data_IF_669918321639
#
_entry.id   IF_669918321639
#
_cell.length_a   1.000
_cell.length_b   1.000
_cell.length_c   1.000
_cell.angle_alpha   90.00
_cell.angle_beta   90.00
_cell.angle_gamma   90.00
#
_symmetry.space_group_name_H-M   'P 1'
#
loop_
_entity.id
_entity.type
_entity.pdbx_description
1 polymer ?
#
# COMPACT_ATOMS: atom_id res chain seq x y z
N UNK A 1 -7.64 25.55 -24.39
CA UNK A 1 -8.29 24.47 -24.81
C UNK A 1 -6.99 23.24 -24.56
N UNK A 2 -6.17 23.62 -24.51
CA UNK A 2 -4.86 22.75 -24.67
C UNK A 2 -4.42 22.25 -23.23
N UNK A 3 -4.16 23.04 -22.27
CA UNK A 3 -3.76 22.86 -21.24
C UNK A 3 -3.92 21.56 -19.79
N UNK A 4 -5.50 21.70 -19.96
CA UNK A 4 -6.22 20.42 -19.58
C UNK A 4 -5.98 18.84 -19.83
N UNK A 5 -5.34 18.59 -20.99
CA UNK A 5 -5.48 17.47 -21.37
C UNK A 5 -4.27 16.93 -21.43
N UNK A 6 -2.96 17.85 -21.07
CA UNK A 6 -1.73 17.47 -20.23
C UNK A 6 -1.01 17.11 -18.88
N UNK A 7 -2.64 17.63 -18.10
CA UNK A 7 -2.93 17.80 -16.68
C UNK A 7 -3.35 16.13 -16.48
N UNK A 8 -4.81 16.19 -16.81
CA UNK A 8 -5.31 14.97 -16.96
C UNK A 8 -4.39 13.53 -17.50
N UNK A 9 -3.74 13.63 -18.26
CA UNK A 9 -2.59 12.47 -18.69
C UNK A 9 -1.54 12.66 -18.09
N UNK A 10 -1.13 13.02 -17.05
CA UNK A 10 -0.60 13.41 -16.10
C UNK A 10 -0.73 12.67 -14.94
N UNK A 11 -1.58 12.46 -14.33
CA UNK A 11 -2.75 12.36 -13.61
C UNK A 11 -3.40 10.77 -13.74
N UNK A 12 -3.83 10.30 -15.04
CA UNK A 12 -3.80 9.08 -15.40
C UNK A 12 -2.87 7.69 -14.70
N UNK A 13 -1.31 9.02 -14.54
CA UNK A 13 -0.32 7.50 -14.98
C UNK A 13 -0.11 7.29 -13.45
N UNK A 14 0.00 8.82 -12.14
CA UNK A 14 -0.34 8.69 -10.94
C UNK A 14 -0.69 7.72 -9.95
N UNK A 15 -1.95 7.57 -10.93
CA UNK A 15 -3.15 6.82 -10.04
C UNK A 15 -3.22 5.12 -10.51
N UNK A 16 -2.84 5.16 -11.39
CA UNK A 16 -2.80 3.45 -11.38
C UNK A 16 -1.56 2.79 -10.92
N UNK A 17 -0.57 3.35 -10.26
CA UNK A 17 1.18 2.93 -9.72
C UNK A 17 1.67 3.42 -8.61
N UNK A 18 1.21 4.21 -8.06
CA UNK A 18 1.89 4.26 -6.63
C UNK A 18 3.41 5.50 -6.48
N UNK A 19 3.07 6.34 -7.79
CA UNK A 19 4.22 7.30 -8.07
C UNK A 19 3.79 8.77 -7.87
N UNK A 20 4.56 9.54 -7.25
CA UNK A 20 4.49 10.95 -6.68
C UNK A 20 5.04 11.62 -7.62
N UNK A 21 4.11 12.69 -7.80
CA UNK A 21 4.63 14.02 -8.64
C UNK A 21 5.52 14.35 -7.70
N UNK A 22 7.33 14.82 -7.83
CA UNK A 22 7.58 15.94 -6.94
C UNK A 22 8.50 16.58 -9.07
N UNK A 23 7.95 18.07 -8.18
CA UNK A 23 9.21 18.89 -9.10
C UNK A 23 9.15 19.31 -10.20
N UNK A 24 8.72 20.44 -10.79
CA UNK A 24 9.65 21.27 -11.26
C UNK A 24 9.15 22.66 -11.08
N UNK A 25 10.25 23.58 -9.84
CA UNK A 25 10.33 24.78 -9.90
C UNK A 25 11.51 25.06 -10.40
N UNK A 26 11.36 26.00 -11.37
CA UNK A 26 12.81 26.41 -12.20
C UNK A 26 13.31 27.11 -10.75
N UNK A 27 14.66 27.09 -10.28
CA UNK A 27 15.06 28.15 -9.62
C UNK A 27 15.63 29.43 -10.39
N UNK A 28 15.28 30.71 -9.87
CA UNK A 28 16.08 31.83 -10.49
C UNK A 28 16.91 32.42 -8.97
N UNK A 29 18.63 32.27 -9.71
CA UNK A 29 19.69 32.54 -8.99
C UNK A 29 19.42 34.36 -8.66
N UNK A 30 19.69 34.61 -7.44
CA UNK A 30 19.95 35.99 -7.04
C UNK A 30 21.12 35.87 -6.29
N UNK A 31 21.89 36.80 -6.48
CA UNK A 31 23.45 36.72 -6.28
C UNK A 31 23.56 37.71 -4.72
N UNK A 32 24.66 37.39 -4.08
CA UNK A 32 25.26 38.12 -2.70
C UNK A 32 25.09 39.71 -3.32
N UNK A 33 25.42 40.47 -2.16
CA UNK A 33 26.50 41.01 -1.70
C UNK A 33 26.94 41.33 -0.16
N UNK A 34 28.48 41.37 0.13
CA UNK A 34 28.99 42.02 1.43
C UNK A 34 28.71 43.18 2.35
N UNK A 35 28.68 42.98 2.90
CA UNK A 35 29.31 43.68 4.06
C UNK A 35 28.66 45.48 4.16
N UNK A 36 28.68 46.13 5.43
CA UNK A 36 29.01 46.87 6.00
C UNK A 36 28.76 47.47 7.73
N UNK A 37 30.15 47.78 8.19
CA UNK A 37 30.25 47.79 9.87
C UNK A 37 29.32 49.20 10.19
N UNK A 38 29.52 49.63 11.72
CA UNK A 38 29.59 50.79 12.42
C UNK A 38 27.91 50.82 12.89
N UNK A 39 27.84 51.51 14.03
CA UNK A 39 28.56 51.64 15.43
C UNK A 39 27.86 52.20 16.39
N UNK A 40 28.18 51.56 17.65
CA UNK A 40 27.72 52.26 18.98
C UNK A 40 26.15 52.67 19.88
N UNK A 41 25.88 52.65 20.96
CA UNK A 41 26.37 52.81 22.40
C UNK A 41 25.01 52.07 23.33
N UNK A 42 25.04 51.95 24.85
CA UNK A 42 24.93 52.56 26.10
C UNK A 42 23.94 51.45 26.27
N UNK A 43 23.46 51.50 27.52
CA UNK A 43 23.73 50.98 28.88
C UNK A 43 23.56 50.24 30.15
N UNK A 44 24.41 49.47 31.10
CA UNK A 44 24.01 49.68 32.05
C UNK A 44 22.63 48.93 32.95
N UNK A 45 22.68 48.03 34.07
CA UNK A 45 23.39 47.84 35.21
C UNK A 45 22.97 46.33 35.60
N UNK A 46 23.90 45.24 35.82
CA UNK A 46 24.35 44.99 37.25
C UNK A 46 23.01 44.52 38.10
N UNK A 47 22.89 43.07 38.22
CA UNK A 47 23.47 42.12 39.15
C UNK A 47 22.89 41.91 40.24
N UNK A 48 23.46 40.80 40.61
CA UNK A 48 22.58 40.08 41.95
C UNK A 48 21.92 39.47 42.74
N UNK A 49 22.08 37.90 42.90
CA UNK A 49 22.59 36.90 43.80
C UNK A 49 21.84 35.48 43.76
N UNK A 50 22.11 34.70 43.20
CA UNK A 50 23.18 33.73 44.67
C UNK A 50 21.61 33.00 45.69
N UNK A 51 21.04 32.01 45.51
CA UNK A 51 21.67 31.20 46.12
C UNK A 51 21.51 30.29 47.43
N UNK A 52 20.81 29.56 48.08
CA UNK A 52 21.26 28.33 48.78
C UNK A 52 20.36 27.36 49.77
N UNK A 53 20.91 26.01 49.66
CA UNK A 53 19.58 25.41 49.90
C UNK A 53 19.73 24.77 51.22
N UNK A 54 18.85 23.59 51.95
CA UNK A 54 18.48 22.60 52.39
C UNK A 54 18.17 22.69 54.18
N UNK A 55 17.35 21.45 53.80
CA UNK A 55 17.07 20.54 54.87
C UNK A 55 16.09 20.94 56.46
N UNK A 56 15.10 20.29 56.69
CA UNK A 56 14.72 19.05 57.28
C UNK A 56 13.84 18.88 58.26
N UNK A 57 12.23 18.88 58.23
CA UNK A 57 11.60 17.75 59.45
C UNK A 57 10.32 17.08 59.20
N UNK A 58 10.07 15.93 59.02
CA UNK A 58 9.72 15.59 59.96
C UNK A 58 8.17 15.44 60.61
N UNK A 59 7.57 14.75 59.70
CA UNK A 59 6.11 14.21 60.91
C UNK A 59 5.08 13.12 60.03
N UNK A 60 4.94 11.95 60.49
CA UNK A 60 3.63 11.43 60.60
C UNK A 60 3.40 10.20 59.03
N UNK A 61 3.81 8.95 58.99
CA UNK A 61 2.62 7.93 58.62
C UNK A 61 1.05 7.95 58.89
N UNK A 62 0.65 7.44 58.14
CA UNK A 62 -0.18 6.34 57.95
C UNK A 62 -0.90 5.78 56.46
N UNK A 63 -0.74 4.87 56.44
CA UNK A 63 -1.27 3.67 54.82
C UNK A 63 -0.95 4.03 53.76
N UNK A 64 -0.23 3.11 52.91
CA UNK A 64 -0.82 2.43 52.10
C UNK A 64 0.29 0.69 51.96
N UNK A 65 -0.18 -0.15 52.04
CA UNK A 65 -0.24 -1.78 51.97
C UNK A 65 -0.03 -1.86 49.91
N UNK A 66 0.97 -2.49 49.11
CA UNK A 66 1.38 -2.92 48.12
C UNK A 66 0.83 -2.36 47.07
N UNK A 67 1.93 -3.12 46.10
CA UNK A 67 1.93 -2.61 44.17
C UNK A 67 2.12 -1.54 43.97
N UNK A 68 3.76 -1.43 44.11
CA UNK A 68 4.51 -0.71 42.74
C UNK A 68 5.00 -1.78 41.94
N UNK A 69 4.28 -1.45 41.09
CA UNK A 69 4.31 -2.24 39.45
C UNK A 69 5.61 -1.61 38.91
N UNK A 70 6.98 -1.90 39.04
CA UNK A 70 8.19 -1.89 38.55
C UNK A 70 7.82 -2.33 36.57
N UNK A 71 7.26 -1.73 35.75
CA UNK A 71 7.47 -2.12 34.67
C UNK A 71 8.58 -2.32 34.24
N UNK A 72 8.96 -3.71 34.25
CA UNK A 72 9.92 -4.07 32.94
C UNK A 72 9.64 -4.03 31.87
N UNK A 73 9.77 -3.16 30.81
CA UNK A 73 9.64 -3.27 29.43
C UNK A 73 9.24 -4.55 28.74
N UNK A 74 7.86 -4.70 28.53
CA UNK A 74 7.91 -6.08 27.55
C UNK A 74 8.27 -6.14 26.38
N UNK A 75 10.05 -5.29 25.86
CA UNK A 75 10.24 -4.79 24.66
C UNK A 75 11.50 -6.36 24.77
N UNK A 76 11.83 -6.60 25.66
CA UNK A 76 13.15 -8.07 26.10
C UNK A 76 12.62 -9.46 25.77
N UNK A 77 11.23 -9.33 26.13
CA UNK A 77 11.03 -11.07 25.75
C UNK A 77 10.39 -11.64 24.21
N UNK A 78 10.77 -10.84 23.53
CA UNK A 78 10.48 -11.16 22.18
C UNK A 78 11.77 -11.81 21.46
N UNK A 79 12.73 -11.48 22.09
CA UNK A 79 13.97 -11.93 21.52
C UNK A 79 14.39 -13.46 21.28
N UNK A 80 13.24 -14.22 20.98
CA UNK A 80 13.70 -15.68 20.78
C UNK A 80 12.85 -17.04 19.96
N UNK A 81 11.55 -16.18 19.46
CA UNK A 81 10.47 -16.88 18.84
C UNK A 81 11.10 -17.27 17.79
N UNK A 82 11.67 -18.30 17.14
CA UNK A 82 11.97 -18.46 15.81
C UNK A 82 10.66 -18.60 14.71
N UNK A 83 10.70 -18.09 14.18
CA UNK A 83 9.80 -17.78 12.85
C UNK A 83 9.25 -18.88 12.48
N UNK A 84 8.11 -19.16 12.21
CA UNK A 84 7.06 -20.21 11.72
C UNK A 84 5.65 -19.83 11.03
N UNK A 85 6.07 -20.47 9.68
CA UNK A 85 4.96 -20.42 8.17
C UNK A 85 3.74 -20.79 8.84
N UNK A 86 3.09 -19.90 8.75
CA UNK A 86 1.33 -20.06 8.76
C UNK A 86 0.92 -20.47 7.77
N UNK A 87 -0.31 -21.20 8.33
CA UNK A 87 -1.09 -22.03 6.86
C UNK A 87 -2.09 -21.25 6.65
N UNK A 88 -2.95 -21.22 5.74
CA UNK A 88 -3.78 -20.41 5.48
C UNK A 88 -4.98 -21.38 4.56
N UNK A 89 -5.81 -22.12 4.71
CA UNK A 89 -7.08 -22.48 3.91
C UNK A 89 -7.63 -21.16 2.76
N UNK A 90 -7.21 -21.66 1.55
CA UNK A 90 -7.98 -20.12 0.53
C UNK A 90 -8.37 -20.77 -0.15
N UNK A 91 -9.85 -20.36 -0.88
CA UNK A 91 -10.23 -21.15 -2.09
C UNK A 91 -10.37 -19.68 -3.14
N UNK A 92 -9.67 -19.19 -2.80
CA UNK A 92 -10.24 -17.68 -3.63
C UNK A 92 -9.41 -17.71 -4.59
N UNK A 93 -8.48 -18.27 -5.07
CA UNK A 93 -7.76 -18.21 -6.05
C UNK A 93 -6.65 -19.38 -6.66
N UNK A 94 -6.51 -19.61 -7.63
CA UNK A 94 -5.51 -21.16 -8.27
C UNK A 94 -4.84 -20.62 -9.43
N UNK A 95 -4.43 -21.44 -9.48
CA UNK A 95 -3.28 -21.74 -10.99
C UNK A 95 -4.21 -21.72 -12.05
N UNK A 96 -3.99 -20.70 -13.49
CA UNK A 96 -5.01 -20.22 -14.48
C UNK A 96 -5.49 -19.54 -14.32
N UNK A 97 -6.22 -18.52 -13.29
CA UNK A 97 -6.61 -17.60 -12.69
C UNK A 97 -6.39 -16.72 -14.30
N UNK A 98 -7.08 -16.15 -14.67
CA UNK A 98 -6.78 -14.70 -15.47
C UNK A 98 -7.95 -13.78 -15.55
N UNK A 99 -7.28 -12.32 -15.19
CA UNK A 99 -9.02 -11.56 -14.98
C UNK A 99 -8.38 -10.37 -15.53
N UNK A 100 -9.29 -9.74 -16.87
CA UNK A 100 -9.51 -8.63 -17.73
C UNK A 100 -9.95 -7.41 -17.18
N UNK A 101 -9.42 -6.15 -17.27
CA UNK A 101 -10.10 -5.09 -17.11
C UNK A 101 -9.90 -4.06 -17.79
N UNK A 102 -10.76 -3.41 -18.05
CA UNK A 102 -10.86 -2.18 -18.81
C UNK A 102 -10.44 -1.13 -17.66
N UNK A 103 -9.81 0.10 -17.81
CA UNK A 103 -9.34 0.97 -17.21
C UNK A 103 -9.59 2.47 -18.04
N UNK A 104 -10.36 3.03 -17.67
CA UNK A 104 -11.06 4.33 -17.75
C UNK A 104 -10.70 5.30 -16.94
N UNK A 105 -10.84 6.75 -17.34
CA UNK A 105 -10.92 7.94 -17.19
C UNK A 105 -12.06 8.52 -17.51
N UNK A 106 -12.89 8.88 -16.27
CA UNK A 106 -14.35 9.46 -16.31
C UNK A 106 -14.94 8.31 -17.48
N UNK A 107 -15.46 8.77 -18.93
CA UNK A 107 -16.23 8.35 -19.48
C UNK A 107 -15.28 7.88 -21.04
N UNK A 108 -14.16 7.80 -20.94
CA UNK A 108 -13.42 7.19 -21.73
C UNK A 108 -12.26 6.01 -21.19
N UNK A 109 -12.68 5.08 -22.18
CA UNK A 109 -11.84 3.79 -21.33
C UNK A 109 -10.15 4.10 -22.81
N UNK A 110 -8.80 3.61 -21.97
CA UNK A 110 -7.95 4.10 -21.89
C UNK A 110 -6.95 3.20 -21.80
N UNK A 111 -7.03 2.14 -20.78
CA UNK A 111 -6.01 1.31 -20.88
C UNK A 111 -6.94 -0.61 -20.89
N UNK A 112 -6.15 -1.20 -20.44
CA UNK A 112 -6.46 -2.55 -19.86
C UNK A 112 -5.67 -2.98 -19.07
N UNK A 113 -5.94 -3.50 -17.66
CA UNK A 113 -5.44 -3.86 -16.74
C UNK A 113 -5.63 -5.68 -16.74
N UNK A 114 -4.46 -6.64 -16.57
CA UNK A 114 -4.38 -7.60 -16.26
C UNK A 114 -4.20 -8.45 -15.38
N UNK A 115 -4.54 -9.33 -14.70
CA UNK A 115 -4.08 -10.15 -13.49
C UNK A 115 -4.42 -11.42 -13.41
N UNK A 116 -3.31 -12.35 -13.28
CA UNK A 116 -2.62 -13.96 -14.17
C UNK A 116 -1.86 -14.60 -13.11
N UNK A 117 -2.20 -15.90 -12.69
CA UNK A 117 -2.00 -17.13 -12.03
C UNK A 117 -1.40 -17.87 -13.08
N UNK A 118 -0.61 -17.58 -13.97
CA UNK A 118 -0.37 -18.74 -15.01
C UNK A 118 0.71 -19.97 -14.32
N UNK A 119 1.32 -19.91 -13.39
CA UNK A 119 1.53 -20.90 -13.16
C UNK A 119 2.13 -21.23 -11.45
N UNK A 120 2.37 -22.05 -10.77
CA UNK A 120 3.47 -22.29 -10.18
C UNK A 120 5.16 -21.76 -10.08
N UNK A 121 5.70 -21.51 -9.16
CA UNK A 121 7.13 -20.97 -9.25
C UNK A 121 7.86 -21.49 -8.18
N UNK A 122 9.03 -21.84 -8.06
CA UNK A 122 9.83 -22.16 -6.77
C UNK A 122 10.75 -20.95 -6.26
N UNK A 123 10.30 -20.52 -5.10
CA UNK A 123 11.47 -19.83 -4.95
C UNK A 123 12.01 -19.54 -3.24
N UNK A 124 13.38 -19.61 -2.98
CA UNK A 124 13.47 -20.14 -2.01
C UNK A 124 13.54 -21.57 -1.11
N UNK A 125 13.02 -22.44 -2.04
CA UNK A 125 12.40 -23.72 -1.29
C UNK A 125 10.87 -23.87 -1.30
N UNK A 126 10.53 -22.51 -1.54
CA UNK A 126 8.92 -22.36 -0.94
C UNK A 126 8.08 -22.72 -2.57
N UNK A 127 7.27 -23.05 -2.70
CA UNK A 127 6.25 -23.16 -3.79
C UNK A 127 5.17 -21.77 -3.69
N UNK A 128 5.13 -21.40 -4.85
CA UNK A 128 4.87 -19.86 -4.64
C UNK A 128 3.73 -19.70 -6.10
N UNK A 129 2.92 -18.93 -6.03
CA UNK A 129 2.01 -18.25 -7.18
C UNK A 129 3.04 -17.68 -7.59
N UNK A 130 2.92 -17.53 -9.01
CA UNK A 130 3.32 -16.47 -9.71
C UNK A 130 2.31 -15.90 -9.92
N UNK A 131 1.98 -14.54 -9.16
CA UNK A 131 1.13 -13.45 -9.77
C UNK A 131 1.72 -12.83 -10.55
N UNK A 132 0.81 -12.11 -11.92
CA UNK A 132 1.80 -11.44 -13.05
C UNK A 132 0.17 -10.33 -12.74
N UNK A 133 0.76 -9.01 -12.47
CA UNK A 133 -0.31 -7.84 -13.05
C UNK A 133 0.12 -7.02 -14.24
N UNK A 134 -0.44 -6.67 -15.28
CA UNK A 134 -0.25 -5.59 -16.17
C UNK A 134 -1.03 -4.46 -16.13
N UNK A 135 -0.69 -3.40 -16.60
CA UNK A 135 -1.55 -2.23 -17.21
C UNK A 135 -0.89 -1.71 -17.99
N UNK A 136 -1.49 -1.61 -19.43
CA UNK A 136 -1.57 -0.61 -20.77
C UNK A 136 -2.56 -0.35 -21.28
N UNK A 137 -1.65 1.10 -21.72
CA UNK A 137 -2.39 1.84 -22.59
C UNK A 137 -3.41 1.36 -23.96
N UNK A 138 -4.27 1.78 -24.47
CA UNK A 138 -4.51 1.37 -25.49
C UNK A 138 -3.99 1.90 -26.58
N UNK A 139 -3.70 1.51 -27.77
CA UNK A 139 -2.80 1.80 -28.86
C UNK A 139 -3.74 3.34 -29.65
N UNK A 140 -4.99 3.06 -29.78
CA UNK A 140 -5.60 4.53 -29.74
C UNK A 140 -5.51 5.42 -28.79
N UNK A 141 -4.60 5.47 -27.71
CA UNK A 141 -4.52 6.65 -26.32
C UNK A 141 -2.90 6.93 -26.65
N UNK A 142 -2.37 5.81 -26.64
CA UNK A 142 -0.40 5.73 -26.74
C UNK A 142 -0.17 7.00 -27.29
N UNK A 143 -0.41 7.24 -28.08
CA UNK A 143 -0.03 9.02 -28.66
C UNK A 143 -0.07 10.07 -27.96
N UNK A 144 -1.13 9.94 -26.62
CA UNK A 144 -1.29 10.66 -25.53
C UNK A 144 -0.27 10.42 -24.49
N UNK A 145 -0.43 9.45 -23.90
CA UNK A 145 0.78 8.81 -22.86
C UNK A 145 0.62 7.11 -23.35
N UNK A 146 1.43 6.56 -23.01
CA UNK A 146 2.11 5.53 -23.14
C UNK A 146 2.14 4.33 -21.61
N UNK A 147 1.51 3.90 -21.49
CA UNK A 147 1.26 3.13 -19.98
C UNK A 147 1.72 1.55 -20.02
N UNK A 148 2.98 1.04 -19.84
CA UNK A 148 3.49 -0.32 -20.07
C UNK A 148 3.67 -0.82 -19.14
N UNK A 149 3.62 -0.95 -17.59
CA UNK A 149 3.60 -1.36 -16.63
C UNK A 149 3.34 -2.93 -16.31
N UNK A 150 4.33 -3.34 -15.35
CA UNK A 150 4.38 -4.79 -14.82
C UNK A 150 4.57 -5.24 -13.72
N UNK A 151 4.04 -6.16 -13.02
CA UNK A 151 3.97 -6.49 -11.73
C UNK A 151 4.14 -7.80 -11.39
N UNK A 152 5.50 -8.78 -10.66
CA UNK A 152 5.17 -9.89 -10.58
C UNK A 152 5.41 -9.88 -9.10
N UNK A 153 4.44 -10.80 -8.38
CA UNK A 153 4.18 -11.30 -6.59
C UNK A 153 4.76 -12.76 -7.12
N UNK A 154 5.76 -13.10 -5.91
CA UNK A 154 5.91 -15.05 -6.12
C UNK A 154 5.05 -14.93 -4.35
N UNK A 155 3.95 -15.37 -4.42
CA UNK A 155 3.35 -15.48 -3.23
C UNK A 155 3.14 -16.88 -2.62
N UNK A 156 3.55 -17.64 -1.28
CA UNK A 156 3.67 -18.52 -0.41
C UNK A 156 2.02 -19.20 -0.95
N UNK A 157 2.61 -20.39 -1.39
CA UNK A 157 0.88 -21.32 -1.40
C UNK A 157 0.15 -21.37 -0.02
N UNK A 158 1.10 -22.07 0.67
CA UNK A 158 0.28 -22.17 2.02
C UNK A 158 0.48 -20.77 3.09
N UNK A 159 1.28 -19.72 3.10
CA UNK A 159 1.69 -18.97 3.97
C UNK A 159 0.89 -17.60 3.38
N UNK A 160 0.44 -17.47 2.70
CA UNK A 160 0.32 -16.90 1.59
C UNK A 160 1.11 -15.14 1.77
N UNK A 161 2.24 -14.99 2.07
CA UNK A 161 3.31 -13.96 2.32
C UNK A 161 4.56 -14.41 0.54
N UNK A 162 4.57 -13.24 0.20
CA UNK A 162 5.40 -12.75 -0.77
C UNK A 162 7.16 -13.10 0.06
N UNK A 163 7.60 -13.58 -1.05
CA UNK A 163 8.86 -14.27 -1.32
C UNK A 163 10.06 -13.14 -2.21
N UNK A 164 9.29 -12.90 -3.39
CA UNK A 164 9.73 -11.88 -4.08
C UNK A 164 8.75 -11.04 -4.58
N UNK A 165 8.99 -9.82 -4.96
CA UNK A 165 8.06 -8.90 -5.77
C UNK A 165 9.27 -8.39 -7.07
N UNK A 166 8.95 -7.90 -8.23
CA UNK A 166 9.52 -7.28 -9.20
C UNK A 166 8.39 -6.16 -9.75
N UNK A 167 8.89 -4.92 -10.49
CA UNK A 167 8.12 -3.55 -10.50
C UNK A 167 8.72 -3.41 -11.88
N UNK A 168 8.47 -3.36 -13.25
CA UNK A 168 9.16 -2.53 -14.07
C UNK A 168 8.11 -1.57 -14.33
N UNK A 169 8.29 -0.24 -14.74
CA UNK A 169 7.32 0.59 -14.82
C UNK A 169 7.96 1.39 -15.88
N UNK A 170 7.09 1.46 -16.83
CA UNK A 170 7.19 2.08 -18.32
C UNK A 170 5.81 3.22 -19.01
N UNK A 171 6.45 4.71 -18.24
CA UNK A 171 5.43 5.67 -18.53
C UNK A 171 5.32 6.56 -19.32
N UNK A 172 5.95 6.69 -20.46
CA UNK A 172 6.24 7.88 -21.39
C UNK A 172 7.71 8.12 -21.40
N UNK A 173 8.05 8.52 -20.61
CA UNK A 173 9.71 9.19 -20.52
C UNK A 173 10.10 8.77 -18.66
N UNK A 174 9.29 7.85 -18.34
CA UNK A 174 9.48 7.57 -17.00
C UNK A 174 9.49 5.64 -16.80
N UNK A 175 10.81 5.16 -16.30
CA UNK A 175 11.02 4.15 -16.00
C UNK A 175 11.70 3.69 -14.73
N UNK A 176 11.24 2.78 -14.34
CA UNK A 176 11.71 1.98 -13.06
C UNK A 176 11.61 0.85 -13.11
N UNK A 177 12.40 0.26 -12.35
CA UNK A 177 12.79 -0.88 -12.44
C UNK A 177 13.31 -1.30 -10.57
N UNK A 178 12.37 -2.12 -9.91
CA UNK A 178 12.45 -2.45 -8.81
C UNK A 178 12.17 -4.29 -8.24
N UNK A 179 13.26 -4.74 -7.33
CA UNK A 179 12.99 -6.25 -6.86
C UNK A 179 12.75 -6.13 -5.41
N UNK A 180 12.12 -6.71 -4.80
CA UNK A 180 12.46 -6.93 -3.12
C UNK A 180 12.38 -8.39 -3.22
N UNK A 181 12.88 -8.65 -2.58
CA UNK A 181 13.41 -10.30 -2.14
C UNK A 181 12.74 -10.15 -0.61
N UNK A 182 11.90 -11.00 0.30
CA UNK A 182 11.30 -11.03 1.24
C UNK A 182 11.59 -12.20 2.43
N UNK A 183 12.68 -12.18 3.07
CA UNK A 183 13.47 -12.75 3.94
C UNK A 183 12.53 -13.00 5.37
N UNK A 184 11.15 -13.54 5.16
CA UNK A 184 10.32 -13.29 6.02
C UNK A 184 10.78 -13.79 7.50
N UNK A 185 11.66 -15.20 7.67
CA UNK A 185 12.23 -15.79 8.74
C UNK A 185 13.12 -14.58 9.85
N UNK A 186 13.86 -14.16 8.59
CA UNK A 186 15.29 -13.32 9.45
C UNK A 186 14.41 -11.45 9.09
N UNK A 187 12.92 -11.41 9.13
CA UNK A 187 12.84 -9.91 9.41
C UNK A 187 13.29 -9.05 8.45
N UNK A 188 13.89 -9.54 7.30
CA UNK A 188 14.66 -8.62 6.43
C UNK A 188 13.96 -8.52 4.64
N UNK A 189 13.52 -7.45 4.20
CA UNK A 189 13.93 -7.41 2.99
C UNK A 189 14.55 -6.46 2.40
N UNK A 190 15.35 -7.48 1.34
CA UNK A 190 16.43 -7.35 0.24
C UNK A 190 16.45 -6.77 -0.90
N UNK A 191 16.33 -5.60 -1.47
CA UNK A 191 16.11 -4.59 -2.49
C UNK A 191 17.32 -4.55 -3.19
N UNK A 192 16.38 -4.24 -4.38
CA UNK A 192 17.53 -3.39 -5.55
C UNK A 192 18.19 -2.01 -4.72
N UNK A 193 17.33 -1.55 -4.04
CA UNK A 193 17.56 0.10 -2.92
C UNK A 193 18.50 -0.25 -1.79
N UNK A 194 18.70 -0.77 -1.27
CA UNK A 194 18.84 -1.78 0.05
C UNK A 194 18.30 -2.57 0.50
N UNK A 195 18.67 -2.91 2.16
CA UNK A 195 18.13 -3.86 2.87
C UNK A 195 17.64 -2.96 4.18
N UNK A 196 16.12 -3.58 4.14
CA UNK A 196 15.30 -2.77 5.33
C UNK A 196 14.41 -4.35 6.40
N UNK A 197 14.47 -3.89 7.33
CA UNK A 197 13.89 -4.45 8.88
C UNK A 197 12.18 -4.89 8.35
N UNK A 198 11.34 -5.68 7.83
CA UNK A 198 10.15 -5.63 8.24
C UNK A 198 9.37 -6.51 8.88
N UNK A 199 8.07 -5.75 9.10
CA UNK A 199 7.41 -7.37 10.28
C UNK A 199 7.20 -8.47 9.43
N UNK A 200 7.00 -9.93 10.53
CA UNK A 200 6.47 -10.72 10.06
C UNK A 200 5.47 -10.80 9.23
N UNK A 201 4.77 -11.48 7.83
CA UNK A 201 3.90 -11.51 6.75
C UNK A 201 3.52 -10.32 6.39
N UNK A 202 4.80 -8.89 6.41
CA UNK A 202 4.84 -8.01 5.40
C UNK A 202 4.28 -8.32 3.70
N UNK A 203 3.59 -7.53 3.57
CA UNK A 203 3.05 -7.74 1.81
C UNK A 203 3.36 -6.53 1.23
N UNK A 204 4.07 -7.28 -0.27
CA UNK A 204 3.65 -5.81 -0.95
C UNK A 204 2.61 -5.65 -1.54
N UNK A 205 2.60 -4.91 -2.47
CA UNK A 205 1.05 -3.84 -3.04
C UNK A 205 -0.03 -5.59 -3.72
N UNK A 206 0.70 -6.23 -4.42
CA UNK A 206 -0.11 -7.02 -5.06
C UNK A 206 -0.66 -8.33 -4.03
N UNK A 207 0.59 -8.91 -3.19
CA UNK A 207 0.41 -9.79 -2.25
C UNK A 207 -0.59 -9.29 -1.12
N UNK A 208 -0.64 -8.20 -0.76
CA UNK A 208 -1.43 -7.50 -0.13
C UNK A 208 -2.88 -8.12 -0.51
N UNK A 209 -3.08 -7.33 -1.63
CA UNK A 209 -4.55 -7.82 -3.02
C UNK A 209 -4.91 -9.16 -2.45
N UNK A 210 -4.17 -10.07 -2.90
CA UNK A 210 -4.07 -11.43 -3.03
C UNK A 210 -4.64 -12.15 -1.28
N UNK A 211 -3.80 -11.80 -0.39
CA UNK A 211 -4.28 -11.47 0.84
C UNK A 211 -5.75 -11.19 1.64
N UNK A 212 -5.83 -10.27 1.43
CA UNK A 212 -6.95 -9.96 0.99
C UNK A 212 -8.54 -10.51 0.72
N UNK A 213 -8.24 -11.35 -0.42
CA UNK A 213 -9.35 -11.68 -1.13
C UNK A 213 -9.36 -13.23 -0.38
N UNK A 214 -8.15 -13.77 0.78
CA UNK A 214 -8.17 -14.97 1.76
C UNK A 214 -9.12 -14.08 2.92
N UNK A 215 -9.46 -13.66 3.26
CA UNK A 215 -10.01 -12.76 4.90
C UNK A 215 -11.42 -12.89 4.44
N UNK A 216 -12.71 -13.12 5.71
CA UNK A 216 -13.50 -13.37 5.92
C UNK A 216 -14.19 -11.68 6.31
N UNK A 217 -14.86 -11.55 5.06
CA UNK A 217 -16.16 -10.50 5.60
C UNK A 217 -17.36 -10.74 5.97
N UNK A 218 -17.25 -11.87 6.67
CA UNK A 218 -18.85 -12.22 6.88
C UNK A 218 -18.87 -12.46 8.36
N UNK A 219 -19.92 -11.00 9.11
CA UNK A 219 -20.27 -10.88 9.90
C UNK A 219 -19.57 -8.89 10.56
N UNK A 220 -18.59 -8.86 9.67
CA UNK A 220 -18.03 -7.42 9.50
C UNK A 220 -19.10 -6.37 9.25
N UNK A 221 -19.38 -5.28 10.07
CA UNK A 221 -20.15 -4.07 10.35
C UNK A 221 -18.94 -2.88 9.39
N UNK A 222 -19.89 -2.10 8.62
CA UNK A 222 -19.25 -1.17 7.71
C UNK A 222 -18.47 -0.03 8.59
N UNK A 223 -17.25 -0.20 8.39
CA UNK A 223 -16.28 0.77 9.47
C UNK A 223 -15.33 -0.39 9.84
N UNK A 224 -15.16 -1.87 10.21
CA UNK A 224 -14.76 -2.49 10.63
C UNK A 224 -13.20 -2.97 9.79
N UNK A 225 -12.31 -3.18 10.43
CA UNK A 225 -11.26 -3.33 9.21
C UNK A 225 -10.53 -4.27 9.81
N UNK A 226 -9.60 -4.89 8.98
CA UNK A 226 -8.29 -5.62 9.24
C UNK A 226 -7.13 -5.22 8.81
N UNK A 227 -5.87 -5.31 10.03
CA UNK A 227 -4.67 -4.55 9.70
C UNK A 227 -3.78 -5.61 9.28
N UNK A 228 -3.07 -5.08 8.45
CA UNK A 228 -1.71 -5.97 8.10
C UNK A 228 -0.82 -4.80 7.79
N UNK A 229 0.59 -5.78 7.11
CA UNK A 229 1.66 -4.84 6.96
C UNK A 229 1.44 -4.62 5.62
N UNK A 230 2.13 -3.49 4.64
CA UNK A 230 2.94 -3.61 3.58
C UNK A 230 4.05 -2.89 3.29
N UNK A 231 4.89 -3.19 2.79
CA UNK A 231 6.27 -2.71 2.47
C UNK A 231 5.90 -2.14 1.00
N UNK A 232 6.99 -0.94 1.52
CA UNK A 232 6.64 0.01 0.14
C UNK A 232 7.92 0.86 0.04
N UNK A 233 8.75 0.81 -0.96
CA UNK A 233 10.68 1.45 -0.96
C UNK A 233 11.04 1.25 -0.20
N UNK A 234 11.14 1.31 0.57
CA UNK A 234 12.03 1.43 1.92
C UNK A 234 11.79 1.11 3.30
N UNK A 235 10.85 1.18 3.18
CA UNK A 235 9.56 0.79 4.62
C UNK A 235 8.41 0.15 4.87
N UNK A 236 8.15 -0.59 5.73
CA UNK A 236 6.94 -1.00 6.63
C UNK A 236 5.76 -0.37 6.74
N UNK A 237 4.32 0.00 6.25
CA UNK A 237 3.18 0.52 6.56
C UNK A 237 2.26 -0.24 7.27
N UNK A 238 1.79 0.36 8.00
CA UNK A 238 0.48 -0.01 8.68
C UNK A 238 -0.58 -0.15 7.54
N UNK A 239 -1.63 -0.85 7.00
CA UNK A 239 -2.37 -0.69 6.20
C UNK A 239 -3.59 -1.51 6.74
N UNK A 240 -4.61 -0.79 6.82
CA UNK A 240 -6.18 -1.19 7.02
C UNK A 240 -7.18 -1.41 5.77
N UNK A 241 -7.21 -2.62 5.48
CA UNK A 241 -8.67 -3.22 4.86
C UNK A 241 -9.87 -2.76 5.78
N UNK A 242 -10.09 -1.90 5.49
CA UNK A 242 -11.57 -1.35 5.89
C UNK A 242 -12.67 -1.84 5.17
N UNK A 243 -13.86 -2.68 5.72
CA UNK A 243 -14.99 -3.05 5.19
C UNK A 243 -15.73 -2.00 5.12
N UNK A 244 -16.74 -1.76 3.79
CA UNK A 244 -17.59 -0.40 3.83
C UNK A 244 -18.90 -1.33 3.54
N UNK A 245 -19.43 -2.38 3.58
CA UNK A 245 -20.51 -2.98 3.39
C UNK A 245 -20.97 -4.04 1.99
N UNK A 246 -21.53 -4.02 1.71
CA UNK A 246 -22.13 -4.75 0.39
C UNK A 246 -22.97 -4.09 -0.51
N UNK A 247 -22.54 -4.38 -2.06
CA UNK A 247 -23.86 -3.50 -2.69
C UNK A 247 -23.93 -4.77 -3.99
N UNK A 248 -25.20 -4.66 -4.69
CA UNK A 248 -25.20 -5.06 -6.26
C UNK A 248 -24.28 -4.01 -7.28
N UNK A 249 -23.31 -4.84 -8.31
CA UNK A 249 -22.65 -4.14 -8.88
C UNK A 249 -22.68 -5.16 -10.16
N UNK A 250 -23.31 -3.81 -11.60
CA UNK A 250 -23.13 -4.62 -12.52
C UNK A 250 -21.61 -3.53 -13.49
N UNK A 251 -21.37 -4.83 -14.29
CA UNK A 251 -20.15 -4.49 -14.89
C UNK A 251 -20.31 -5.03 -16.56
N UNK A 252 -19.72 -5.02 -17.28
CA UNK A 252 -19.48 -5.76 -18.66
C UNK A 252 -19.73 -7.19 -18.30
N UNK A 253 -18.61 -7.45 -17.68
CA UNK A 253 -18.77 -9.16 -17.29
C UNK A 253 -20.17 -9.75 -16.17
N UNK A 254 -21.11 -9.10 -15.98
CA UNK A 254 -22.76 -9.57 -15.94
C UNK A 254 -22.47 -8.84 -13.88
N UNK A 255 -23.36 -9.15 -13.66
CA UNK A 255 -24.26 -8.30 -12.42
C UNK A 255 -23.49 -9.14 -11.05
N UNK A 256 -22.94 -8.89 -10.29
CA UNK A 256 -22.46 -9.11 -8.57
C UNK A 256 -22.65 -9.00 -7.75
N UNK A 257 -23.16 -9.46 -6.45
CA UNK A 257 -23.26 -9.54 -5.45
C UNK A 257 -21.45 -9.02 -5.08
N UNK A 258 -21.49 -8.10 -4.45
CA UNK A 258 -19.68 -7.37 -3.88
C UNK A 258 -19.73 -7.00 -2.63
N UNK A 259 -18.90 -7.42 -1.71
CA UNK A 259 -18.25 -7.07 -0.45
C UNK A 259 -17.59 -5.88 -0.83
N UNK A 260 -17.21 -4.55 -0.25
CA UNK A 260 -16.79 -3.56 -0.75
C UNK A 260 -15.75 -2.58 0.32
N UNK A 261 -14.53 -2.98 -0.47
CA UNK A 261 -13.35 -2.73 0.59
C UNK A 261 -12.81 -0.95 0.43
N UNK A 262 -11.91 -0.70 1.23
CA UNK A 262 -11.29 0.44 0.97
C UNK A 262 -9.66 0.29 1.72
N UNK A 263 -8.52 0.10 1.45
CA UNK A 263 -7.44 0.34 1.82
C UNK A 263 -7.05 1.54 2.26
N UNK A 264 -6.43 1.52 3.57
CA UNK A 264 -5.97 2.76 4.34
C UNK A 264 -4.59 2.86 5.09
N UNK A 265 -3.98 3.65 4.48
CA UNK A 265 -2.74 3.96 4.84
C UNK A 265 -2.20 4.92 5.35
N UNK A 266 -1.84 4.93 6.95
CA UNK A 266 -1.33 6.02 8.04
C UNK A 266 -0.98 7.05 7.47
N UNK A 267 0.56 7.04 6.76
CA UNK A 267 1.51 7.84 6.45
C UNK A 267 2.16 6.95 5.45
N UNK A 268 2.91 8.19 4.69
CA UNK A 268 4.18 7.73 3.91
C UNK A 268 4.31 6.23 2.95
N UNK A 269 3.20 5.03 2.87
CA UNK A 269 2.77 4.39 1.98
C UNK A 269 2.13 4.46 0.43
N UNK A 270 2.02 4.04 -0.03
CA UNK A 270 1.73 4.21 -1.41
C UNK A 270 0.28 4.77 -1.85
N UNK A 271 -0.65 4.69 -0.81
CA UNK A 271 -1.96 5.26 -0.77
C UNK A 271 -2.40 6.39 -0.50
N UNK A 272 -1.44 7.14 -0.06
CA UNK A 272 -1.33 8.30 0.96
C UNK A 272 -1.92 9.70 -0.52
N UNK A 273 -0.98 9.60 -1.25
CA UNK A 273 -0.63 10.63 -2.65
C UNK A 273 -2.42 10.19 -3.39
N UNK A 274 -2.62 9.46 -2.99
CA UNK A 274 -3.56 8.90 -4.56
C UNK A 274 -4.87 9.34 -4.59
N UNK A 275 -5.43 9.47 -2.87
CA UNK A 275 -6.75 9.85 -3.19
C UNK A 275 -7.57 8.48 -2.40
N UNK A 276 -9.05 8.61 -2.60
CA UNK A 276 -9.48 7.67 -2.01
C UNK A 276 -9.70 6.20 -3.11
N UNK A 277 -9.28 5.14 -2.54
CA UNK A 277 -9.42 3.60 -3.59
C UNK A 277 -10.54 3.02 -2.94
N UNK A 278 -11.73 2.58 -3.13
CA UNK A 278 -12.37 1.70 -3.30
C UNK A 278 -12.63 0.22 -4.19
N UNK A 279 -12.51 -0.80 -3.70
CA UNK A 279 -12.43 -1.70 -4.42
C UNK A 279 -13.60 -3.09 -4.28
N UNK A 280 -14.22 -3.38 -4.73
CA UNK A 280 -15.68 -4.49 -4.88
C UNK A 280 -15.16 -5.55 -5.54
N UNK A 281 -15.07 -6.72 -4.66
CA UNK A 281 -14.71 -8.21 -4.67
C UNK A 281 -16.08 -9.17 -4.93
N UNK A 282 -16.04 -10.17 -5.38
CA UNK A 282 -17.38 -10.80 -5.21
C UNK A 282 -17.50 -11.06 -3.66
N UNK A 283 -19.24 -11.28 -3.48
CA UNK A 283 -19.16 -11.54 -1.98
C UNK A 283 -19.62 -13.43 -2.32
N UNK A 284 -18.51 -13.83 -2.31
CA UNK A 284 -18.47 -15.44 -2.26
C UNK A 284 -16.32 -15.99 -1.50
N UNK A 285 -16.82 -17.24 -1.73
CA UNK A 285 -15.33 -17.72 -1.76
C UNK A 285 -14.22 -17.47 -2.66
N UNK A 286 -14.73 -16.66 -4.00
CA UNK A 286 -13.14 -16.34 -4.65
C UNK A 286 -12.80 -14.78 -4.73
N UNK A 287 -13.97 -14.03 -4.28
CA UNK A 287 -13.66 -12.37 -4.38
C UNK A 287 -12.73 -11.80 -5.06
N UNK A 288 -13.25 -12.09 -6.55
CA UNK A 288 -12.37 -11.51 -7.66
C UNK A 288 -12.86 -10.07 -7.19
N UNK A 289 -11.74 -9.29 -7.75
CA UNK A 289 -12.29 -8.20 -8.06
C UNK A 289 -13.38 -7.92 -9.14
N UNK A 290 -14.18 -7.13 -9.04
CA UNK A 290 -15.17 -6.65 -10.08
C UNK A 290 -15.06 -5.47 -10.66
N UNK A 291 -14.66 -4.23 -9.66
CA UNK A 291 -14.41 -2.88 -9.89
C UNK A 291 -13.57 -2.43 -8.98
N UNK A 292 -11.97 -1.39 -9.31
CA UNK A 292 -11.92 -0.73 -8.97
C UNK A 292 -11.85 0.79 -9.08
N UNK A 293 -12.52 1.53 -7.90
CA UNK A 293 -12.22 3.02 -8.31
C UNK A 293 -11.32 3.96 -7.23
N UNK A 294 -10.86 4.91 -8.10
CA UNK A 294 -9.85 5.48 -7.36
C UNK A 294 -10.07 6.93 -7.86
N UNK A 295 -10.51 8.13 -7.09
CA UNK A 295 -10.40 9.70 -7.23
C UNK A 295 -8.94 10.24 -6.90
N UNK A 296 -9.00 10.68 -8.10
CA UNK A 296 -7.76 11.55 -8.41
C UNK A 296 -7.85 12.88 -8.27
N UNK A 297 -7.13 14.08 -8.10
CA UNK A 297 -7.16 15.31 -8.08
C UNK A 297 -8.11 15.51 -8.96
N UNK A 298 -7.95 15.42 -10.48
CA UNK A 298 -8.77 15.75 -11.88
C UNK A 298 -9.50 14.77 -12.06
N UNK A 299 -10.85 14.11 -11.75
CA UNK A 299 -11.56 13.38 -12.54
C UNK A 299 -11.91 12.17 -11.61
N UNK A 300 -11.86 10.85 -12.18
CA UNK A 300 -11.56 9.47 -11.24
C UNK A 300 -11.26 8.31 -12.49
N UNK A 301 -10.69 7.61 -11.87
CA UNK A 301 -10.21 6.17 -12.82
C UNK A 301 -10.87 4.93 -11.63
N UNK A 302 -11.72 4.03 -13.09
CA UNK A 302 -12.19 3.22 -13.01
C UNK A 302 -11.74 1.92 -13.68
N UNK A 303 -11.87 1.12 -12.88
CA UNK A 303 -11.40 0.03 -13.41
C UNK A 303 -12.52 -1.41 -13.13
N UNK A 304 -12.90 -1.80 -14.37
CA UNK A 304 -14.13 -2.61 -14.20
C UNK A 304 -13.52 -3.90 -15.17
N UNK A 305 -14.02 -5.14 -14.51
CA UNK A 305 -14.05 -6.35 -14.80
C UNK A 305 -14.77 -6.86 -16.10
N UNK A 306 -13.77 -6.89 -17.03
CA UNK A 306 -14.19 -7.26 -18.67
C UNK A 306 -14.56 -8.47 -18.54
N UNK A 307 -13.80 -9.40 -18.43
CA UNK A 307 -13.75 -10.80 -18.60
C UNK A 307 -12.74 -11.79 -17.21
N UNK A 308 -13.37 -12.86 -17.34
CA UNK A 308 -12.38 -13.84 -16.36
C UNK A 308 -11.99 -15.40 -16.64
N UNK A 309 -10.96 -16.22 -16.18
CA UNK A 309 -10.99 -17.23 -16.97
C UNK A 309 -10.28 -17.93 -15.81
N UNK A 310 -10.56 -19.39 -15.61
CA UNK A 310 -9.64 -20.19 -14.84
C UNK A 310 -9.55 -20.28 -12.82
N UNK A 311 -11.20 -19.39 -13.00
CA UNK A 311 -11.57 -19.54 -11.34
C UNK A 311 -11.40 -20.90 -10.89
N UNK A 312 -11.19 -20.90 -9.47
CA UNK A 312 -10.87 -21.76 -8.23
C UNK A 312 -12.14 -22.36 -8.13
N UNK A 313 -13.33 -22.75 -9.12
CA UNK A 313 -14.65 -23.07 -8.88
C UNK A 313 -15.14 -21.44 -9.29
N UNK A 314 -16.90 -22.39 -8.85
CA UNK A 314 -17.76 -20.95 -9.66
C UNK A 314 -18.41 -19.72 -8.83
N UNK A 315 -18.56 -18.56 -9.43
CA UNK A 315 -19.00 -17.48 -8.63
C UNK A 315 -20.41 -17.34 -8.59
N UNK A 316 -20.53 -17.73 -7.00
CA UNK A 316 -21.83 -17.73 -6.86
C UNK A 316 -22.60 -16.31 -6.57
N UNK A 317 -21.81 -15.56 -6.33
CA UNK A 317 -22.06 -14.30 -6.12
C UNK A 317 -22.42 -13.45 -7.99
N UNK A 318 -22.54 -13.83 -8.49
CA UNK A 318 -23.04 -13.92 -10.05
C UNK A 318 -24.53 -13.83 -9.82
N UNK A 319 -25.35 -13.06 -10.33
CA UNK A 319 -27.01 -13.40 -10.17
C UNK A 319 -27.15 -13.15 -11.99
N UNK A 320 -26.55 -12.43 -12.73
CA UNK A 320 -26.62 -12.44 -13.99
C UNK A 320 -25.20 -12.62 -15.31
#
# INVERSE_FOLDING_TARGET
MQTNTRVAVTIFVACCLGLTLLSAQTSKKKTAPKSKTTTAAKAKARADSIAVAAKADSVRKVATVKAIADSTPKAAADSARLFRWRKIDTKAYTVGERLVFDVSYGPITAGEAIMAIPRYETIAGRNTYRVEFSVNSLPSFDWIYTVRDKYLTFVDVEAIAPLRFEQHIREATYKRDFIADFDQANHVARTSEGNYPIPEYVHDIMSAFYYARTLSYAGMKPGDYVTLYNFYKDKSHELKVKFLGRQELEVEAGTFNTVVVEPLVKEGGLFKAEGRIVIWLTDDERKIPIRVNTKVVIGSIDVELREYHGLNGPLKSRIK
#
